data_IF_330936385757
#
_entry.id   IF_330936385757
#
_cell.length_a   1.000
_cell.length_b   1.000
_cell.length_c   1.000
_cell.angle_alpha   90.00
_cell.angle_beta   90.00
_cell.angle_gamma   90.00
#
_symmetry.space_group_name_H-M   'P 1'
#
loop_
_entity.id
_entity.type
_entity.pdbx_description
1 polymer ?
#
# COMPACT_ATOMS: atom_id res chain seq x y z
N UNK A 1 17.01 -5.17 -7.60
CA UNK A 1 18.88 -5.65 -7.34
C UNK A 1 18.78 -6.31 -6.03
N UNK A 2 18.67 -5.81 -5.14
CA UNK A 2 19.02 -5.95 -3.32
C UNK A 2 18.21 -7.29 -3.02
N UNK A 3 16.59 -7.20 -3.56
CA UNK A 3 15.66 -7.95 -3.34
C UNK A 3 15.62 -9.73 -3.48
N UNK A 4 16.84 -9.72 -4.89
CA UNK A 4 16.48 -10.62 -5.51
C UNK A 4 18.03 -11.74 -5.24
N UNK A 5 18.53 -10.67 -4.43
CA UNK A 5 20.27 -11.56 -3.34
C UNK A 5 19.88 -11.95 -2.61
N UNK A 6 18.79 -11.55 -1.82
CA UNK A 6 18.95 -12.10 -0.34
C UNK A 6 17.74 -13.76 -0.33
N UNK A 7 18.63 -14.41 0.42
CA UNK A 7 18.27 -15.82 0.66
C UNK A 7 16.62 -15.67 1.18
N UNK A 8 16.37 -16.61 1.15
CA UNK A 8 14.48 -16.94 1.01
C UNK A 8 14.26 -16.54 2.82
N UNK A 9 15.30 -17.45 3.47
CA UNK A 9 15.26 -17.16 5.21
C UNK A 9 15.30 -15.72 5.41
N UNK A 10 15.62 -14.59 4.29
CA UNK A 10 16.13 -13.09 5.16
C UNK A 10 14.27 -12.81 4.79
N UNK A 11 14.28 -13.18 3.33
CA UNK A 11 13.19 -12.96 2.35
C UNK A 11 11.67 -12.88 3.77
N UNK A 12 11.91 -14.51 4.37
CA UNK A 12 10.56 -14.84 5.50
C UNK A 12 10.75 -13.73 6.42
N UNK A 13 11.54 -13.20 7.30
CA UNK A 13 11.79 -12.27 8.01
C UNK A 13 11.63 -11.11 7.70
N UNK A 14 11.74 -10.36 6.70
CA UNK A 14 11.69 -8.79 6.19
C UNK A 14 11.39 -8.39 6.95
N UNK A 15 9.46 -8.36 7.16
CA UNK A 15 8.64 -7.67 7.15
C UNK A 15 9.14 -7.11 9.45
N UNK A 16 9.18 -8.36 9.66
CA UNK A 16 9.58 -7.99 10.95
C UNK A 16 10.89 -7.30 11.13
N UNK A 17 12.27 -7.51 10.67
CA UNK A 17 13.42 -6.61 10.59
C UNK A 17 13.15 -5.17 10.30
N UNK A 18 11.87 -5.25 9.21
CA UNK A 18 11.60 -3.54 9.09
C UNK A 18 10.61 -2.78 10.51
N UNK A 19 10.36 -4.23 10.38
CA UNK A 19 9.31 -3.54 12.36
C UNK A 19 10.35 -3.19 13.01
N UNK A 20 11.38 -4.23 13.24
CA UNK A 20 11.68 -3.44 14.56
C UNK A 20 13.16 -1.89 14.43
N UNK A 21 13.36 -2.07 12.60
CA UNK A 21 14.07 -0.87 12.59
C UNK A 21 13.15 0.26 12.83
N UNK A 22 11.77 0.02 12.29
CA UNK A 22 10.84 1.39 12.57
C UNK A 22 10.68 1.69 13.73
N UNK A 23 10.29 0.49 14.53
CA UNK A 23 10.40 0.96 16.30
C UNK A 23 11.45 1.46 16.67
N UNK A 24 13.02 0.96 16.58
CA UNK A 24 14.26 1.95 16.71
C UNK A 24 13.76 2.98 16.22
N UNK A 25 14.04 3.62 15.40
CA UNK A 25 13.89 4.76 15.00
C UNK A 25 13.22 5.81 15.38
N UNK A 26 11.76 5.14 15.56
CA UNK A 26 10.70 6.15 16.42
C UNK A 26 11.02 6.45 18.15
N UNK A 27 11.75 5.36 18.60
CA UNK A 27 12.07 5.53 20.31
C UNK A 27 13.12 6.57 20.53
N UNK A 28 14.33 6.24 19.42
CA UNK A 28 14.99 7.35 18.79
C UNK A 28 14.95 8.07 18.74
N UNK A 29 13.85 8.37 17.83
CA UNK A 29 13.36 9.97 17.68
C UNK A 29 12.72 10.57 18.53
N UNK A 30 11.74 10.14 19.46
CA UNK A 30 11.24 10.27 20.81
C UNK A 30 12.36 10.64 21.68
N UNK A 31 12.99 9.69 22.12
CA UNK A 31 14.13 10.45 22.66
C UNK A 31 14.66 11.85 22.31
N UNK A 32 15.57 11.72 21.25
CA UNK A 32 16.61 13.06 21.31
C UNK A 32 15.53 13.97 20.34
N UNK A 33 14.16 13.93 20.34
CA UNK A 33 13.22 15.32 20.02
C UNK A 33 12.63 15.83 20.95
N UNK A 34 11.81 14.69 22.11
CA UNK A 34 11.26 15.02 23.07
C UNK A 34 11.60 15.04 24.47
N UNK A 35 12.52 13.73 24.78
CA UNK A 35 12.43 14.19 26.15
C UNK A 35 13.97 14.38 26.56
N UNK A 36 14.96 15.12 25.67
CA UNK A 36 15.63 16.31 25.47
C UNK A 36 15.62 17.63 25.46
N UNK A 37 14.69 18.27 24.81
CA UNK A 37 14.63 19.77 24.60
C UNK A 37 13.84 20.10 24.97
N UNK A 38 12.26 20.06 25.47
CA UNK A 38 11.42 20.72 26.18
C UNK A 38 11.48 20.63 27.61
N UNK A 39 10.58 21.63 27.81
CA UNK A 39 9.69 21.56 28.55
C UNK A 39 8.22 21.16 28.54
N UNK A 40 8.01 19.98 28.58
CA UNK A 40 6.89 19.38 27.81
C UNK A 40 5.77 19.77 27.89
N UNK A 41 5.28 20.39 26.90
CA UNK A 41 3.74 20.96 26.90
C UNK A 41 2.51 19.82 26.97
N UNK A 42 1.53 19.98 26.81
CA UNK A 42 0.07 19.42 27.03
C UNK A 42 -0.08 18.74 25.11
N UNK A 43 0.08 19.56 24.51
CA UNK A 43 0.49 19.56 23.22
C UNK A 43 1.37 19.04 22.31
N UNK A 44 2.41 18.78 23.05
CA UNK A 44 3.52 18.10 22.87
C UNK A 44 3.08 16.34 23.39
N UNK A 45 2.66 16.16 24.54
CA UNK A 45 2.38 14.91 24.59
C UNK A 45 1.22 14.26 23.77
N UNK A 46 0.26 15.12 23.35
CA UNK A 46 -0.84 14.42 22.37
C UNK A 46 -0.15 14.33 21.15
N UNK A 47 0.85 14.97 20.56
CA UNK A 47 1.71 14.72 19.33
C UNK A 47 2.15 13.25 19.51
N UNK A 48 2.94 12.85 20.67
CA UNK A 48 3.64 11.26 20.88
C UNK A 48 2.62 10.49 20.97
N UNK A 49 1.55 10.99 21.79
CA UNK A 49 0.16 9.71 21.49
C UNK A 49 -0.09 9.32 19.98
N UNK A 50 -0.47 10.75 19.31
CA UNK A 50 -1.12 10.36 17.90
C UNK A 50 -0.09 9.94 17.14
N UNK A 51 1.14 9.77 17.69
CA UNK A 51 2.62 9.52 16.51
C UNK A 51 2.51 7.72 17.18
N UNK A 52 2.23 7.64 18.33
CA UNK A 52 2.52 5.99 18.78
C UNK A 52 1.08 5.15 18.33
N UNK A 53 0.13 5.77 18.42
CA UNK A 53 -1.02 5.34 17.71
C UNK A 53 -1.04 5.24 16.23
N UNK A 54 -0.26 6.18 15.50
CA UNK A 54 -0.08 5.58 14.41
C UNK A 54 0.48 4.66 13.87
N UNK A 55 1.85 4.11 14.79
CA UNK A 55 3.26 3.04 15.07
C UNK A 55 2.21 1.93 15.15
N UNK A 56 1.51 2.05 16.44
CA UNK A 56 0.66 0.66 16.24
C UNK A 56 -0.49 0.09 15.07
N UNK A 57 -0.66 1.42 14.32
CA UNK A 57 -1.84 1.15 13.16
C UNK A 57 -1.15 0.54 12.03
N UNK A 58 -0.10 1.07 11.64
CA UNK A 58 0.91 0.76 11.17
C UNK A 58 1.56 -0.59 11.23
N UNK A 59 1.77 -1.23 12.55
CA UNK A 59 2.05 -2.24 12.52
C UNK A 59 1.07 -3.42 12.41
N UNK A 60 -0.52 -3.00 12.81
CA UNK A 60 -1.57 -3.53 12.52
C UNK A 60 -1.38 -3.94 11.09
N UNK A 61 -1.23 -3.16 10.44
CA UNK A 61 -2.05 -2.93 9.00
C UNK A 61 -0.13 -4.15 8.49
N UNK A 62 1.16 -3.93 8.70
CA UNK A 62 1.80 -4.80 8.21
C UNK A 62 1.63 -5.92 8.49
N UNK A 63 1.52 -6.43 9.88
CA UNK A 63 1.38 -7.94 10.32
C UNK A 63 0.20 -8.08 9.15
N UNK A 64 -1.19 -7.84 9.04
CA UNK A 64 -2.30 -7.89 8.13
C UNK A 64 -1.88 -8.41 6.83
N UNK A 65 -1.12 -7.30 6.03
CA UNK A 65 -0.54 -7.25 4.55
C UNK A 65 0.56 -8.22 4.65
N UNK A 66 0.89 -8.98 5.66
CA UNK A 66 2.12 -9.85 5.62
C UNK A 66 1.72 -11.38 5.81
N UNK A 67 0.65 -11.38 6.55
CA UNK A 67 -0.21 -12.79 6.70
C UNK A 67 -1.28 -13.13 6.06
N UNK A 68 -2.21 -12.20 6.00
CA UNK A 68 -3.57 -12.51 5.22
C UNK A 68 -2.65 -13.32 3.46
N UNK A 69 -3.73 -14.22 3.51
CA UNK A 69 -3.54 -14.74 1.70
C UNK A 69 -4.38 -13.90 1.00
N UNK A 70 -3.58 -13.28 -0.30
CA UNK A 70 -4.00 -11.96 -0.77
C UNK A 70 -5.48 -12.18 -1.91
N UNK A 71 -5.03 -13.71 -1.76
CA UNK A 71 -6.11 -14.39 -2.86
C UNK A 71 -5.76 -15.12 -3.71
N UNK A 72 -4.91 -16.13 -3.37
CA UNK A 72 -4.05 -17.24 -4.18
C UNK A 72 -5.04 -17.98 -4.68
N UNK A 73 -5.39 -18.18 -6.15
CA UNK A 73 -6.23 -19.23 -6.17
C UNK A 73 -5.70 -20.80 -6.04
N UNK A 74 -6.19 -21.58 -5.43
CA UNK A 74 -6.32 -23.20 -5.19
C UNK A 74 -5.68 -23.86 -6.61
N UNK A 75 -4.54 -24.86 -6.28
CA UNK A 75 -4.35 -25.81 -7.71
C UNK A 75 -4.94 -26.85 -8.04
N UNK A 76 -5.91 -26.88 -7.46
CA UNK A 76 -7.10 -28.52 -7.07
C UNK A 76 -7.97 -27.90 -8.49
N UNK A 77 -8.26 -26.77 -8.78
CA UNK A 77 -9.11 -26.54 -9.67
C UNK A 77 -8.53 -26.81 -11.08
N UNK A 78 -7.75 -28.09 -11.73
CA UNK A 78 -7.17 -27.78 -12.67
C UNK A 78 -8.32 -28.14 -13.69
N UNK A 79 -8.21 -27.23 -14.60
CA UNK A 79 -8.77 -26.53 -15.97
C UNK A 79 -8.19 -26.96 -17.40
N UNK A 80 -9.55 -28.15 -18.20
CA UNK A 80 -8.71 -28.64 -19.41
C UNK A 80 -8.50 -26.94 -20.29
N UNK A 81 -7.36 -27.29 -21.01
CA UNK A 81 -7.18 -26.00 -21.82
C UNK A 81 -7.45 -25.64 -23.14
N UNK A 82 -8.17 -24.67 -23.15
CA UNK A 82 -8.90 -24.00 -23.54
C UNK A 82 -8.13 -23.09 -24.92
N UNK A 83 -7.48 -23.65 -26.22
CA UNK A 83 -7.18 -22.91 -27.05
C UNK A 83 -7.57 -21.59 -27.58
N UNK A 84 -8.86 -21.47 -27.44
CA UNK A 84 -9.47 -20.02 -28.02
C UNK A 84 -9.51 -19.35 -27.13
N UNK A 85 -9.11 -19.64 -25.49
CA UNK A 85 -8.89 -18.71 -24.50
C UNK A 85 -7.84 -18.37 -23.82
N UNK A 86 -6.83 -19.04 -24.74
CA UNK A 86 -5.33 -18.75 -24.70
C UNK A 86 -5.01 -17.74 -23.34
N UNK A 87 -5.68 -17.19 -23.52
CA UNK A 87 -4.88 -15.79 -22.72
C UNK A 87 -5.84 -15.59 -21.56
N UNK A 88 -6.58 -16.21 -21.00
CA UNK A 88 -7.34 -16.83 -19.60
C UNK A 88 -6.71 -17.43 -19.33
N UNK A 89 -6.16 -18.81 -19.56
CA UNK A 89 -5.39 -19.74 -19.54
C UNK A 89 -3.81 -19.65 -18.65
N UNK A 90 -3.48 -20.34 -17.44
CA UNK A 90 -2.18 -20.18 -16.88
C UNK A 90 -1.14 -21.38 -17.18
N UNK A 91 -0.54 -21.15 -17.96
CA UNK A 91 0.18 -22.78 -18.09
C UNK A 91 1.37 -23.30 -17.14
N UNK A 92 1.72 -22.09 -15.89
CA UNK A 92 2.40 -22.47 -15.17
C UNK A 92 1.52 -23.00 -13.52
N UNK A 93 0.23 -22.71 -13.67
CA UNK A 93 -0.72 -23.28 -12.63
C UNK A 93 -1.43 -23.94 -13.02
N UNK A 94 -1.89 -24.50 -14.60
CA UNK A 94 -2.96 -25.09 -15.09
C UNK A 94 -4.21 -25.18 -14.77
N UNK A 95 -4.93 -23.71 -14.88
CA UNK A 95 -5.92 -23.13 -14.17
C UNK A 95 -6.43 -21.84 -15.71
N UNK A 96 -7.44 -22.10 -15.50
CA UNK A 96 -8.35 -20.67 -16.16
C UNK A 96 -8.20 -20.14 -15.27
N UNK A 97 -7.55 -18.71 -15.38
CA UNK A 97 -7.60 -17.99 -14.57
C UNK A 97 -8.66 -16.56 -14.36
N UNK A 98 -9.62 -16.80 -13.32
CA UNK A 98 -10.67 -15.90 -12.80
C UNK A 98 -10.25 -14.20 -13.54
N UNK A 99 -11.18 -13.51 -13.70
CA UNK A 99 -11.01 -12.17 -14.13
C UNK A 99 -10.01 -11.39 -13.17
N UNK A 100 -9.15 -10.70 -13.85
CA UNK A 100 -8.03 -10.00 -13.12
C UNK A 100 -7.02 -10.56 -12.61
N UNK A 101 -7.30 -12.00 -12.59
CA UNK A 101 -6.36 -12.50 -11.91
C UNK A 101 -4.53 -12.66 -13.15
N UNK A 102 -3.82 -12.34 -11.95
CA UNK A 102 -2.42 -12.79 -12.67
C UNK A 102 -1.41 -13.83 -11.92
N UNK A 103 -0.50 -14.75 -12.57
CA UNK A 103 0.13 -15.41 -12.12
C UNK A 103 1.62 -14.47 -10.99
N UNK A 104 1.95 -14.26 -10.00
CA UNK A 104 3.16 -13.77 -9.27
C UNK A 104 4.02 -15.19 -9.73
N UNK A 105 5.62 -14.89 -10.36
CA UNK A 105 6.29 -15.94 -10.64
C UNK A 105 7.35 -15.89 -9.05
N UNK A 106 7.08 -14.65 -8.30
CA UNK A 106 8.07 -14.66 -6.73
C UNK A 106 6.95 -16.03 -6.01
N UNK A 107 5.58 -15.63 -5.65
CA UNK A 107 4.80 -16.77 -5.18
C UNK A 107 4.57 -17.64 -5.80
N UNK A 108 4.99 -18.46 -7.29
CA UNK A 108 4.65 -19.68 -8.24
C UNK A 108 3.03 -19.80 -7.99
N UNK A 109 2.09 -19.12 -8.19
CA UNK A 109 0.91 -19.25 -7.66
C UNK A 109 0.27 -18.05 -8.35
N UNK A 110 -1.45 -17.83 -9.08
CA UNK A 110 -1.99 -16.77 -9.16
C UNK A 110 -2.78 -16.45 -8.13
N UNK A 111 -3.33 -15.16 -8.11
CA UNK A 111 -3.35 -14.19 -7.40
C UNK A 111 -4.40 -13.30 -7.79
N UNK A 112 -5.66 -13.45 -7.30
CA UNK A 112 -7.50 -12.66 -7.36
C UNK A 112 -6.99 -10.86 -7.05
N UNK A 113 -7.35 -10.45 -8.53
CA UNK A 113 -7.09 -9.11 -8.70
C UNK A 113 -5.61 -8.66 -8.21
N UNK A 114 -4.92 -9.37 -9.40
CA UNK A 114 -3.26 -9.07 -8.26
C UNK A 114 -2.95 -7.76 -8.75
N UNK A 115 -2.12 -6.91 -7.60
CA UNK A 115 -2.02 -5.86 -8.50
C UNK A 115 0.40 -6.11 -8.06
N UNK A 116 0.92 -6.20 -7.04
CA UNK A 116 2.21 -6.28 -7.53
C UNK A 116 2.54 -7.64 -6.25
N UNK A 117 3.74 -8.02 -6.61
CA UNK A 117 4.86 -8.57 -5.25
C UNK A 117 5.50 -7.84 -4.51
N UNK A 118 5.30 -7.18 -2.88
CA UNK A 118 5.79 -6.66 -2.39
C UNK A 118 7.09 -7.28 -1.68
N UNK A 119 7.95 -6.84 -1.55
CA UNK A 119 8.91 -7.19 -0.79
C UNK A 119 9.17 -7.06 0.44
N UNK A 120 8.49 -5.54 0.73
CA UNK A 120 8.80 -5.24 2.39
C UNK A 120 7.82 -5.46 2.92
N UNK A 121 6.37 -6.62 2.58
CA UNK A 121 5.39 -7.26 3.54
C UNK A 121 5.79 -8.54 2.86
N UNK A 122 7.20 -9.08 2.06
CA UNK A 122 7.48 -10.44 1.77
C UNK A 122 6.17 -11.29 1.24
N UNK A 123 4.82 -10.57 0.88
CA UNK A 123 3.69 -11.36 0.36
C UNK A 123 3.44 -10.21 -0.80
N UNK A 124 2.30 -11.38 -1.89
CA UNK A 124 1.78 -10.10 -3.03
C UNK A 124 0.13 -10.11 -2.39
N UNK A 125 0.62 -8.54 -2.47
CA UNK A 125 -0.74 -7.66 -2.81
C UNK A 125 -2.07 -8.09 -3.95
N UNK A 126 -2.88 -8.51 -3.54
CA UNK A 126 -3.87 -8.90 -4.52
C UNK A 126 -5.40 -8.46 -3.53
N UNK A 127 -6.70 -8.88 -4.12
CA UNK A 127 -7.90 -8.25 -3.53
C UNK A 127 -8.12 -8.22 -2.03
N UNK A 128 -7.81 -9.97 -1.41
CA UNK A 128 -7.73 -10.13 -0.12
C UNK A 128 -6.84 -8.57 1.27
N UNK A 129 -5.72 -8.58 0.80
CA UNK A 129 -5.32 -7.68 1.45
C UNK A 129 -4.72 -6.23 1.32
N UNK A 130 -5.05 -5.68 -0.15
CA UNK A 130 -5.45 -4.39 -0.78
C UNK A 130 -5.37 -4.04 0.32
N UNK A 131 -6.75 -3.57 1.17
CA UNK A 131 -6.89 -2.49 2.34
C UNK A 131 -6.22 -2.07 3.16
N UNK A 132 -5.22 -3.35 3.95
CA UNK A 132 -4.33 -3.03 4.71
C UNK A 132 -2.98 -2.64 4.04
N UNK A 133 -2.62 -3.18 2.81
CA UNK A 133 -1.49 -2.37 1.86
C UNK A 133 -1.44 -0.51 2.00
N UNK A 134 -2.99 -0.20 1.52
CA UNK A 134 -3.06 1.22 1.57
C UNK A 134 -2.98 2.12 3.24
N UNK A 135 -2.99 1.11 4.38
CA UNK A 135 -3.46 1.12 5.10
C UNK A 135 -1.53 1.36 6.20
N UNK A 136 -0.93 0.82 5.63
CA UNK A 136 1.06 1.20 5.89
C UNK A 136 1.24 2.14 5.11
N UNK A 137 0.75 2.78 3.94
CA UNK A 137 1.35 3.68 3.34
C UNK A 137 0.51 4.83 4.53
N UNK A 138 -1.04 4.94 4.02
CA UNK A 138 -1.90 5.86 5.34
C UNK A 138 -0.73 5.90 6.32
N UNK A 139 -1.35 5.12 7.38
CA UNK A 139 -0.23 5.45 8.67
C UNK A 139 1.22 5.78 8.72
N UNK A 140 1.84 5.15 7.56
CA UNK A 140 3.33 5.70 7.46
C UNK A 140 3.47 6.54 7.36
N UNK A 141 2.48 7.31 6.19
CA UNK A 141 2.95 9.20 6.00
C UNK A 141 2.29 9.91 6.85
N UNK A 142 1.44 9.59 7.96
CA UNK A 142 0.95 10.37 8.57
C UNK A 142 2.02 10.25 9.97
N UNK A 143 2.51 9.31 9.96
CA UNK A 143 3.66 8.99 11.21
C UNK A 143 4.98 9.76 11.05
N UNK A 144 5.27 9.87 9.85
CA UNK A 144 6.58 10.65 9.55
C UNK A 144 6.14 12.19 8.93
N UNK A 145 4.98 12.36 8.78
CA UNK A 145 4.62 13.89 8.30
C UNK A 145 4.68 14.32 9.98
N UNK A 146 4.06 13.71 10.60
CA UNK A 146 4.07 14.55 11.75
C UNK A 146 4.98 13.91 12.85
N UNK A 147 5.79 13.42 12.91
CA UNK A 147 7.57 13.30 13.73
C UNK A 147 8.20 14.45 12.72
N UNK A 148 7.92 14.86 11.37
CA UNK A 148 8.60 15.72 10.78
C UNK A 148 8.17 17.40 11.45
N UNK A 149 6.89 17.78 11.89
CA UNK A 149 6.45 18.60 12.26
C UNK A 149 6.73 18.85 13.57
N UNK A 150 6.97 17.60 14.72
CA UNK A 150 7.81 17.68 16.10
C UNK A 150 9.14 18.16 15.67
N UNK A 151 10.04 17.44 14.96
CA UNK A 151 11.08 17.88 14.97
C UNK A 151 11.45 19.20 14.12
N UNK A 152 10.43 19.46 13.55
CA UNK A 152 10.50 21.21 12.82
C UNK A 152 10.56 22.24 14.05
N UNK A 153 9.65 22.01 14.88
CA UNK A 153 9.18 22.85 16.27
C UNK A 153 10.27 22.72 17.37
N UNK A 154 10.69 21.53 17.33
CA UNK A 154 12.24 21.37 18.42
C UNK A 154 13.54 22.53 17.85
N UNK A 155 14.15 22.44 16.19
CA UNK A 155 14.87 22.61 15.67
C UNK A 155 14.54 24.15 15.71
N UNK A 156 13.56 24.94 16.10
CA UNK A 156 13.24 26.54 15.63
C UNK A 156 13.52 26.58 16.95
N UNK A 157 12.74 25.65 18.04
CA UNK A 157 13.28 26.15 19.79
C UNK A 157 14.85 26.35 19.81
N UNK A 158 15.83 24.87 19.45
CA UNK A 158 16.75 25.01 19.71
C UNK A 158 18.03 26.21 19.11
N UNK A 159 17.17 26.13 17.41
CA UNK A 159 17.77 27.45 16.83
C UNK A 159 18.35 28.83 18.05
N UNK A 160 17.68 29.01 18.65
CA UNK A 160 17.24 30.41 19.24
C UNK A 160 18.44 29.84 20.31
N UNK A 161 18.94 28.71 20.83
CA UNK A 161 19.66 28.37 22.07
C UNK A 161 20.99 28.30 21.47
N UNK A 162 21.27 27.77 19.95
CA UNK A 162 22.29 27.59 19.63
C UNK A 162 23.36 28.97 19.43
N UNK A 163 22.67 29.98 18.45
CA UNK A 163 23.62 31.11 18.57
C UNK A 163 23.85 31.83 19.92
N UNK A 164 23.70 31.51 21.12
CA UNK A 164 24.37 32.11 22.25
C UNK A 164 25.98 31.09 22.74
N UNK A 165 26.15 30.37 22.28
CA UNK A 165 27.39 29.66 22.67
C UNK A 165 28.58 29.39 21.11
N UNK A 166 29.30 29.94 21.16
CA UNK A 166 30.56 29.95 20.07
C UNK A 166 31.34 28.66 19.41
N UNK A 167 31.36 27.83 20.86
CA UNK A 167 31.99 26.72 20.55
C UNK A 167 31.30 25.37 20.28
N UNK A 168 32.01 24.63 19.19
CA UNK A 168 31.62 23.07 18.81
C UNK A 168 30.96 22.33 20.18
N UNK A 169 30.03 22.57 20.68
CA UNK A 169 29.45 21.90 21.71
C UNK A 169 28.41 20.63 21.44
N UNK A 170 28.09 19.74 22.47
CA UNK A 170 27.49 18.46 22.15
C UNK A 170 25.95 18.90 21.66
N UNK A 171 25.62 20.40 22.02
CA UNK A 171 24.01 20.71 21.63
C UNK A 171 24.26 20.87 19.65
N UNK A 172 25.41 21.29 19.43
CA UNK A 172 25.18 21.61 17.90
C UNK A 172 25.48 20.11 17.30
N UNK A 173 25.68 19.10 17.83
CA UNK A 173 25.90 17.71 17.26
C UNK A 173 24.56 17.43 17.01
N UNK A 174 23.86 17.55 18.72
CA UNK A 174 22.63 16.76 18.70
C UNK A 174 21.48 17.66 17.48
N UNK A 175 21.45 19.50 17.54
CA UNK A 175 20.78 19.76 16.28
C UNK A 175 21.42 19.05 14.90
N UNK A 176 22.39 19.05 14.43
CA UNK A 176 22.49 18.55 13.30
C UNK A 176 22.15 16.81 13.07
N UNK A 177 21.90 16.54 13.98
CA UNK A 177 21.01 14.95 14.18
C UNK A 177 19.79 14.77 14.21
N UNK A 178 19.05 16.10 15.12
CA UNK A 178 17.91 16.23 14.61
C UNK A 178 17.57 16.92 13.43
N UNK A 179 18.17 17.56 12.88
CA UNK A 179 17.77 18.32 11.37
C UNK A 179 17.85 17.43 10.45
N UNK A 180 18.84 16.12 10.48
CA UNK A 180 18.87 14.83 9.49
C UNK A 180 17.86 14.02 9.63
N UNK A 181 17.53 13.73 10.79
CA UNK A 181 16.73 12.85 11.30
C UNK A 181 14.85 13.45 10.56
N UNK A 182 14.80 14.97 11.15
CA UNK A 182 13.83 15.16 10.23
C UNK A 182 13.82 15.88 8.96
N UNK A 183 14.72 16.24 8.47
CA UNK A 183 14.54 16.01 6.60
C UNK A 183 14.51 14.57 6.26
N UNK A 184 15.22 13.58 6.49
CA UNK A 184 14.73 12.28 6.23
C UNK A 184 13.02 12.00 6.38
N UNK A 185 12.93 12.01 7.72
CA UNK A 185 11.42 11.85 7.73
C UNK A 185 10.56 12.69 6.90
N UNK A 186 10.39 13.98 6.72
CA UNK A 186 9.91 14.42 5.88
C UNK A 186 9.69 14.33 4.01
N UNK A 187 11.09 13.64 3.69
CA UNK A 187 11.47 12.87 2.29
C UNK A 187 10.69 11.41 2.31
N UNK A 188 10.58 11.01 3.27
CA UNK A 188 9.97 9.42 3.10
C UNK A 188 8.58 9.87 3.68
N UNK A 189 8.23 10.50 4.54
CA UNK A 189 6.99 10.98 4.99
C UNK A 189 6.01 11.46 3.14
N UNK A 190 6.79 12.78 2.79
CA UNK A 190 6.19 12.83 1.63
C UNK A 190 5.48 11.89 0.42
N UNK A 191 6.91 10.75 -0.06
CA UNK A 191 7.41 10.16 -0.37
C UNK A 191 6.03 8.86 -0.29
N UNK A 192 5.77 8.18 0.66
CA UNK A 192 4.92 7.80 1.27
C UNK A 192 3.37 8.06 1.02
N UNK A 193 3.23 9.26 1.29
CA UNK A 193 2.18 10.14 0.93
C UNK A 193 2.04 10.56 -0.37
N UNK A 194 2.60 10.12 -1.37
CA UNK A 194 2.10 10.54 -3.08
C UNK A 194 2.14 8.99 -3.35
N UNK A 195 2.53 8.16 -3.01
CA UNK A 195 2.34 7.01 -2.72
C UNK A 195 1.13 5.94 -2.67
N UNK A 196 0.31 6.72 -1.26
CA UNK A 196 -1.02 6.58 -1.04
C UNK A 196 -1.92 6.82 -1.96
N UNK A 197 -1.66 8.21 -2.21
CA UNK A 197 -2.19 8.82 -2.84
C UNK A 197 -2.85 8.34 -4.46
N UNK A 198 -1.83 7.97 -4.94
CA UNK A 198 -2.14 7.65 -6.62
C UNK A 198 -2.53 6.06 -6.67
N UNK A 199 -2.37 5.22 -5.40
CA UNK A 199 -3.19 3.92 -5.36
C UNK A 199 -4.44 4.01 -4.63
N UNK A 200 -4.47 4.82 -3.86
CA UNK A 200 -5.81 4.97 -3.49
C UNK A 200 -6.74 5.67 -4.56
N UNK A 201 -6.35 6.85 -5.52
CA UNK A 201 -7.09 6.70 -6.85
C UNK A 201 -7.53 5.91 -7.49
N UNK A 202 -6.43 4.85 -7.46
CA UNK A 202 -6.43 3.31 -8.49
C UNK A 202 -7.75 2.42 -7.45
N UNK A 203 -7.58 2.54 -6.23
CA UNK A 203 -8.95 1.90 -5.77
C UNK A 203 -10.37 2.52 -5.97
N UNK A 204 -10.45 4.01 -6.46
CA UNK A 204 -11.52 4.69 -6.29
C UNK A 204 -11.98 4.27 -7.61
N UNK A 205 -11.12 4.16 -8.68
CA UNK A 205 -11.39 3.58 -10.05
C UNK A 205 -11.80 2.08 -9.96
N UNK A 206 -11.80 1.13 -8.97
CA UNK A 206 -11.56 -0.34 -9.33
C UNK A 206 -10.43 -0.76 -10.49
N UNK A 207 -9.48 -0.25 -10.19
CA UNK A 207 -8.41 -0.36 -10.71
C UNK A 207 -6.86 -0.90 -10.24
N UNK A 208 -6.22 -1.51 -10.37
CA UNK A 208 -5.06 -2.10 -9.59
C UNK A 208 -3.48 -1.28 -10.02
N UNK A 209 -2.54 -1.02 -9.82
CA UNK A 209 -1.52 -0.77 -10.57
C UNK A 209 -1.02 -1.85 -11.85
N UNK A 210 -0.95 -3.33 -11.59
CA UNK A 210 -0.78 -3.90 -12.82
C UNK A 210 -1.63 -3.38 -14.01
N UNK A 211 -3.07 -3.26 -13.05
CA UNK A 211 -3.62 -2.94 -14.32
C UNK A 211 -3.56 -2.29 -15.12
N UNK A 212 -3.21 -0.73 -14.72
CA UNK A 212 -2.61 0.40 -15.07
C UNK A 212 -1.29 0.68 -15.84
N UNK A 213 -0.34 -0.83 -15.32
CA UNK A 213 0.55 -1.05 -16.35
C UNK A 213 0.39 -1.13 -17.39
N UNK A 214 -0.25 -2.62 -17.93
CA UNK A 214 -0.96 -3.22 -18.64
C UNK A 214 -1.80 -2.14 -19.45
N UNK A 215 -2.50 -1.05 -19.39
CA UNK A 215 -2.99 0.04 -20.33
C UNK A 215 -2.10 0.99 -20.81
N UNK A 216 -0.93 1.30 -19.66
CA UNK A 216 -0.02 2.33 -20.50
C UNK A 216 0.68 1.89 -21.50
N UNK A 217 0.77 0.14 -21.46
CA UNK A 217 1.58 -0.60 -22.70
C UNK A 217 0.55 -0.74 -23.60
N UNK A 218 -0.66 -1.37 -23.63
CA UNK A 218 -1.56 -0.70 -24.42
C UNK A 218 -1.52 0.35 -25.12
N UNK A 219 -1.93 1.39 -24.44
CA UNK A 219 -1.65 2.77 -25.40
C UNK A 219 -0.22 2.74 -26.11
N UNK A 220 0.86 2.73 -25.60
CA UNK A 220 2.43 3.02 -26.40
C UNK A 220 2.25 1.68 -27.15
N UNK A 221 1.91 0.54 -26.92
CA UNK A 221 1.73 -0.08 -28.32
C UNK A 221 0.88 0.08 -29.72
N UNK A 222 -0.22 0.48 -29.28
CA UNK A 222 -1.66 0.68 -29.82
C UNK A 222 -2.10 -1.32 -30.10
N UNK A 223 -1.82 -2.11 -29.29
CA UNK A 223 -2.35 -3.14 -29.09
C UNK A 223 -3.39 -3.37 -28.17
N UNK A 224 -4.48 -4.03 -28.18
CA UNK A 224 -5.50 -4.10 -27.19
C UNK A 224 -5.50 -5.36 -26.86
N UNK A 225 -4.90 -5.90 -25.58
CA UNK A 225 -4.57 -7.29 -24.51
C UNK A 225 -5.69 -7.90 -23.85
N UNK A 226 -6.44 -6.67 -22.93
CA UNK A 226 -7.64 -6.58 -22.11
C UNK A 226 -8.93 -6.09 -23.00
N UNK A 227 -10.06 -6.44 -22.32
CA UNK A 227 -11.49 -6.09 -22.24
C UNK A 227 -11.42 -4.53 -21.67
N UNK A 228 -11.98 -3.64 -21.24
CA UNK A 228 -12.21 -2.07 -21.24
C UNK A 228 -12.49 -2.49 -19.65
N UNK A 229 -10.97 -1.88 -19.31
CA UNK A 229 -11.53 -2.00 -17.45
C UNK A 229 -12.07 -1.13 -16.72
N UNK A 230 -12.46 0.16 -17.65
CA UNK A 230 -13.56 0.80 -17.43
C UNK A 230 -15.00 0.80 -16.56
N UNK A 231 -15.46 -0.76 -17.32
CA UNK A 231 -16.23 -1.43 -17.03
C UNK A 231 -16.96 -1.90 -15.64
N UNK A 232 -15.56 -2.06 -14.42
CA UNK A 232 -15.47 -2.10 -13.52
C UNK A 232 -15.30 -0.92 -12.22
N UNK A 233 -15.42 0.13 -12.94
CA UNK A 233 -15.94 1.56 -12.03
C UNK A 233 -16.83 2.07 -12.22
N UNK A 234 -17.54 1.17 -10.58
CA UNK A 234 -19.38 1.73 -10.67
C UNK A 234 -19.24 2.88 -9.65
N UNK A 235 -18.37 3.77 -10.06
CA UNK A 235 -18.23 5.03 -9.13
C UNK A 235 -17.31 5.15 -7.70
N UNK A 236 -16.72 6.17 -7.27
CA UNK A 236 -16.05 6.35 -6.33
C UNK A 236 -16.46 5.36 -5.05
N UNK A 237 -17.91 6.02 -4.45
CA UNK A 237 -18.19 5.33 -3.12
C UNK A 237 -18.14 3.54 -3.86
N UNK A 238 -19.09 3.14 -4.51
CA UNK A 238 -18.84 1.60 -4.65
C UNK A 238 -17.93 0.96 -4.33
N UNK A 239 -16.68 1.69 -5.41
CA UNK A 239 -15.17 1.28 -5.69
C UNK A 239 -14.95 1.26 -4.38
N UNK A 240 -15.03 2.13 -3.58
CA UNK A 240 -14.02 2.68 -2.67
C UNK A 240 -14.51 1.70 -1.33
N UNK A 241 -15.65 1.53 -0.90
CA UNK A 241 -16.53 0.58 0.05
C UNK A 241 -16.14 -1.06 -0.67
N UNK A 242 -15.85 -1.48 -1.27
CA UNK A 242 -15.56 -2.45 -2.11
C UNK A 242 -14.60 -3.01 -1.58
N UNK A 243 -13.48 -2.38 -1.12
CA UNK A 243 -11.98 -2.48 -0.56
C UNK A 243 -11.98 -2.36 0.91
N UNK A 244 -12.81 -1.11 1.17
CA UNK A 244 -12.96 -0.74 3.03
C UNK A 244 -13.81 -1.45 3.88
N UNK A 245 -15.18 -1.82 3.21
CA UNK A 245 -15.99 -2.04 3.34
C UNK A 245 -17.44 -0.99 3.62
N UNK A 246 -18.64 -1.45 3.95
CA UNK A 246 -19.63 -0.53 4.09
C UNK A 246 -19.87 0.42 5.33
N UNK A 247 -19.06 -0.31 6.05
CA UNK A 247 -19.22 0.74 7.73
C UNK A 247 -17.72 1.59 7.92
N UNK A 248 -18.04 3.17 8.02
CA UNK A 248 -16.93 4.08 8.21
C UNK A 248 -16.07 3.65 9.47
N UNK A 249 -16.71 3.06 10.34
CA UNK A 249 -15.57 2.56 11.62
C UNK A 249 -14.35 2.20 11.30
N UNK A 250 -14.17 0.98 10.17
CA UNK A 250 -13.69 0.37 10.09
C UNK A 250 -12.59 0.67 8.72
N UNK A 251 -12.73 2.03 8.50
CA UNK A 251 -11.87 2.45 6.91
C UNK A 251 -10.45 2.85 7.27
N UNK A 252 -10.62 3.35 8.68
CA UNK A 252 -8.80 3.44 8.90
C UNK A 252 -7.94 2.49 9.47
N UNK A 253 -8.99 1.11 10.16
CA UNK A 253 -8.97 0.07 11.43
C UNK A 253 -8.42 -1.23 10.15
N UNK A 254 -7.17 -1.70 10.73
CA UNK A 254 -6.99 -2.40 9.52
C UNK A 254 -7.52 -4.04 9.84
N UNK A 255 -8.70 -3.98 9.45
CA UNK A 255 -9.78 -5.34 9.72
C UNK A 255 -10.94 -5.13 8.59
N UNK A 256 -11.27 -6.33 8.24
CA UNK A 256 -12.33 -6.51 7.20
C UNK A 256 -11.77 -7.35 6.28
N UNK A 257 -12.45 -7.23 5.14
CA UNK A 257 -12.68 -7.91 3.85
C UNK A 257 -13.29 -7.54 2.91
N UNK A 258 -12.42 -7.26 1.04
CA UNK A 258 -13.87 -6.63 0.49
C UNK A 258 -14.87 -7.29 0.11
N UNK A 259 -15.69 -6.84 -0.38
CA UNK A 259 -16.90 -7.05 -0.57
C UNK A 259 -17.59 -8.55 -1.77
N UNK A 260 -16.47 -8.25 -2.81
CA UNK A 260 -16.43 -9.35 -3.52
C UNK A 260 -15.28 -10.49 -3.24
N UNK A 261 -15.79 -12.26 -3.99
CA UNK A 261 -15.15 -12.94 -3.53
C UNK A 261 -13.56 -12.92 -5.02
N UNK A 262 -13.78 -12.05 -6.21
CA UNK A 262 -12.85 -12.06 -6.77
C UNK A 262 -13.01 -13.08 -8.04
N UNK A 263 -13.70 -13.57 -7.79
CA UNK A 263 -14.61 -14.80 -9.16
C UNK A 263 -15.23 -14.21 -10.08
N UNK A 264 -16.28 -13.58 -9.38
CA UNK A 264 -17.37 -12.27 -10.07
C UNK A 264 -16.97 -10.95 -9.41
N UNK A 265 -17.20 -10.21 -11.07
CA UNK A 265 -17.62 -8.91 -10.77
C UNK A 265 -18.54 -8.57 -11.29
N UNK A 266 -19.34 -7.54 -10.62
CA UNK A 266 -20.10 -6.73 -11.06
C UNK A 266 -19.56 -5.35 -11.99
N UNK A 267 -20.28 -5.05 -13.49
CA UNK A 267 -19.45 -4.49 -13.69
C UNK A 267 -20.76 -3.59 -15.00
N UNK A 268 -20.68 -2.33 -15.76
CA UNK A 268 -21.70 -2.14 -16.22
C UNK A 268 -21.73 -2.98 -17.28
N UNK A 269 -22.81 -2.83 -18.17
CA UNK A 269 -23.13 -3.19 -19.42
C UNK A 269 -21.95 -2.77 -20.67
N UNK A 270 -21.70 -3.64 -21.44
CA UNK A 270 -20.64 -3.20 -22.46
C UNK A 270 -21.44 -2.72 -23.63
N UNK A 271 -20.97 -1.40 -24.01
CA UNK A 271 -21.54 -0.92 -24.93
C UNK A 271 -22.04 -1.59 -26.30
N UNK A 272 -21.06 -2.45 -26.56
CA UNK A 272 -21.21 -4.04 -27.14
C UNK A 272 -22.44 -4.72 -27.21
N UNK A 273 -22.78 -5.19 -25.78
CA UNK A 273 -23.79 -6.15 -25.64
C UNK A 273 -25.08 -5.12 -25.52
N UNK A 274 -24.77 -3.70 -25.10
CA UNK A 274 -25.92 -2.98 -25.51
C UNK A 274 -26.57 -2.72 -27.00
N UNK A 275 -25.53 -2.59 -28.04
CA UNK A 275 -25.91 -2.94 -29.34
C UNK A 275 -26.18 -4.08 -29.87
N UNK A 276 -25.68 -5.11 -29.44
CA UNK A 276 -26.41 -6.19 -29.89
C UNK A 276 -27.89 -6.49 -29.15
N UNK A 277 -28.22 -6.17 -28.11
CA UNK A 277 -29.44 -6.45 -27.50
C UNK A 277 -30.10 -5.41 -27.77
N UNK A 278 -29.64 -4.30 -28.34
CA UNK A 278 -30.86 -3.41 -29.31
C UNK A 278 -31.19 -3.65 -30.68
N UNK A 279 -29.80 -4.43 -31.09
CA UNK A 279 -30.45 -4.98 -32.55
C UNK A 279 -31.36 -6.16 -32.57
N UNK A 280 -30.94 -7.18 -31.46
CA UNK A 280 -32.02 -8.75 -31.21
C UNK A 280 -33.44 -7.57 -31.25
N UNK A 281 -33.59 -6.75 -30.31
CA UNK A 281 -35.38 -6.17 -29.96
C UNK A 281 -35.69 -5.52 -31.12
N UNK A 282 -35.11 -5.33 -32.47
CA UNK A 282 -35.36 -4.85 -33.30
C UNK A 282 -35.69 -5.65 -34.40
N UNK A 283 -35.61 -6.65 -34.57
CA UNK A 283 -36.02 -7.88 -35.20
C UNK A 283 -37.24 -8.80 -34.77
#
# INVERSE_FOLDING_TARGET
MIAEIMPDVVKKYFPLMLSLLVLFIYFTFVYFVFIQISEQSMIEWIYVFIGTFSILMLFWALFQTSRIDPGFIPKSILTEYDETRQRDYCLQCRIKRPERSHHCSKCKRCVLNMDHHCVWTSNCIGLYNRKFFILILFWGSVGMLQATFLGLTNIMALWNRIWVYDSLDFNKVKAGFIFLMTFSQFLNGFGLYYFFWSNFKLITINICTLDQLILDIEAQTKRKYHNDLTIYNLGFWYNFQFYFGKNPFFWFIPVGKPLGDGYNWDKKVSSREMSETTLQIME
#
